data_IF_846098171533
#
_entry.id   IF_846098171533
#
_cell.length_a   1.000
_cell.length_b   1.000
_cell.length_c   1.000
_cell.angle_alpha   90.00
_cell.angle_beta   90.00
_cell.angle_gamma   90.00
#
_symmetry.space_group_name_H-M   'P 1'
#
loop_
_entity.id
_entity.type
_entity.pdbx_description
1 polymer ?
#
# COMPACT_ATOMS: atom_id res chain seq x y z
N UNK A 1 6.62 -12.89 1.81
CA UNK A 1 7.31 -11.62 1.77
C UNK A 1 8.68 -11.33 2.52
N UNK A 2 8.92 -10.55 1.59
CA UNK A 2 10.46 -10.03 2.64
C UNK A 2 10.05 -8.59 3.09
N UNK A 3 10.71 -7.88 3.92
CA UNK A 3 11.11 -6.96 4.09
C UNK A 3 12.54 -6.79 4.74
N UNK A 4 12.53 -4.98 4.96
CA UNK A 4 13.82 -4.60 5.80
C UNK A 4 13.59 -3.57 6.95
N UNK A 5 14.53 -3.96 7.80
CA UNK A 5 14.12 -2.78 8.93
C UNK A 5 15.60 -1.69 8.89
N UNK A 6 15.45 -0.56 8.35
CA UNK A 6 16.21 0.53 8.13
C UNK A 6 16.19 1.23 9.82
N UNK A 7 17.23 1.39 10.67
CA UNK A 7 17.47 2.35 11.92
C UNK A 7 18.93 2.67 11.33
N UNK A 8 19.08 4.06 11.85
CA UNK A 8 20.13 5.31 11.94
C UNK A 8 20.79 4.75 13.10
N UNK A 9 22.24 4.53 12.77
CA UNK A 9 23.14 3.79 13.74
C UNK A 9 22.76 4.44 15.45
N UNK A 10 22.78 5.72 15.37
CA UNK A 10 22.55 6.84 16.95
C UNK A 10 21.52 5.70 17.58
N UNK A 11 20.45 5.44 17.01
CA UNK A 11 19.28 4.80 17.46
C UNK A 11 18.88 3.41 17.53
N UNK A 12 20.27 2.71 16.59
CA UNK A 12 20.03 0.96 17.13
C UNK A 12 20.00 0.55 18.33
N UNK A 13 20.51 0.75 19.29
CA UNK A 13 20.46 0.60 20.74
C UNK A 13 19.04 0.58 21.54
N UNK A 14 18.27 1.75 20.59
CA UNK A 14 16.99 2.14 21.64
C UNK A 14 16.42 0.38 20.81
N UNK A 15 16.23 0.43 19.63
CA UNK A 15 15.62 -0.53 19.34
C UNK A 15 16.11 -2.04 19.74
N UNK A 16 14.95 -3.07 20.33
CA UNK A 16 15.27 -4.17 20.86
C UNK A 16 14.11 -5.21 19.85
N UNK A 17 15.17 -6.49 19.35
CA UNK A 17 14.06 -7.62 18.58
C UNK A 17 12.99 -7.81 19.47
N UNK A 18 11.95 -7.83 18.62
CA UNK A 18 10.25 -8.86 18.74
C UNK A 18 10.43 -10.31 19.33
N UNK A 19 11.77 -10.77 18.67
CA UNK A 19 11.92 -12.08 18.38
C UNK A 19 13.15 -12.19 19.52
N UNK A 20 13.78 -13.08 20.52
CA UNK A 20 14.99 -13.23 21.16
C UNK A 20 15.46 -14.64 20.34
N UNK A 21 16.78 -14.40 19.68
CA UNK A 21 17.45 -15.67 19.24
C UNK A 21 18.79 -16.28 19.81
N UNK A 22 19.69 -16.67 18.83
CA UNK A 22 21.05 -16.58 19.16
C UNK A 22 22.14 -15.26 19.30
N UNK A 23 21.09 -14.42 18.58
CA UNK A 23 22.06 -12.99 18.01
C UNK A 23 21.94 -12.17 19.48
N UNK A 24 21.05 -12.71 20.66
CA UNK A 24 20.99 -11.99 21.88
C UNK A 24 21.90 -11.73 23.16
N UNK A 25 22.32 -12.98 23.13
CA UNK A 25 23.61 -12.75 24.11
C UNK A 25 24.70 -13.77 23.35
N UNK A 26 25.20 -13.66 22.12
CA UNK A 26 25.90 -14.60 21.77
C UNK A 26 27.14 -14.53 22.13
N UNK A 27 28.08 -15.71 21.98
CA UNK A 27 29.19 -15.98 23.22
C UNK A 27 30.51 -15.70 21.67
N UNK A 28 30.05 -15.63 20.35
CA UNK A 28 30.24 -15.01 18.95
C UNK A 28 30.17 -13.68 18.87
N UNK A 29 29.96 -12.40 18.83
CA UNK A 29 29.48 -11.45 18.18
C UNK A 29 29.82 -10.86 17.01
N UNK A 30 29.15 -10.63 15.94
CA UNK A 30 29.04 -9.81 15.27
C UNK A 30 30.24 -8.18 15.19
N UNK A 31 30.10 -7.69 14.34
CA UNK A 31 30.25 -6.43 14.13
C UNK A 31 29.51 -5.81 14.54
N UNK A 32 28.06 -6.32 14.72
CA UNK A 32 26.98 -5.01 15.19
C UNK A 32 25.93 -5.63 16.16
N UNK A 33 25.43 -5.64 17.18
CA UNK A 33 25.21 -5.94 18.29
C UNK A 33 23.15 -5.76 17.40
N UNK A 34 22.93 -5.37 16.87
CA UNK A 34 21.92 -4.42 16.01
C UNK A 34 21.65 -5.54 15.18
N UNK A 35 22.37 -5.68 14.35
CA UNK A 35 22.19 -7.20 13.18
C UNK A 35 22.19 -8.51 14.17
N UNK A 36 22.99 -8.40 14.95
CA UNK A 36 22.81 -10.02 15.48
C UNK A 36 21.94 -10.22 16.30
N UNK A 37 21.21 -9.15 16.71
CA UNK A 37 19.85 -9.35 16.96
C UNK A 37 18.98 -9.00 16.33
N UNK A 38 18.35 -8.57 15.31
CA UNK A 38 17.55 -9.11 14.06
C UNK A 38 17.77 -9.92 13.08
N UNK A 39 19.09 -10.36 12.88
CA UNK A 39 19.06 -11.16 11.51
C UNK A 39 18.84 -12.73 11.82
N UNK A 40 18.88 -12.76 13.03
CA UNK A 40 19.53 -14.62 13.13
C UNK A 40 18.11 -14.83 14.19
N UNK A 41 16.74 -14.70 13.75
CA UNK A 41 15.35 -14.81 14.28
C UNK A 41 15.17 -16.88 14.22
N UNK A 42 16.58 -17.62 14.02
CA UNK A 42 15.93 -18.86 13.45
C UNK A 42 16.04 -19.41 12.50
N UNK A 43 15.78 -20.85 12.11
CA UNK A 43 16.07 -21.61 11.25
C UNK A 43 14.58 -21.16 10.24
N UNK A 44 14.56 -20.83 9.24
CA UNK A 44 13.22 -20.39 8.41
C UNK A 44 13.99 -20.77 6.85
N UNK A 45 12.99 -20.52 6.11
CA UNK A 45 12.78 -20.48 4.54
C UNK A 45 13.37 -18.86 4.24
N UNK A 46 14.45 -19.28 3.35
CA UNK A 46 15.08 -18.32 2.92
C UNK A 46 14.86 -17.91 1.58
N UNK A 47 14.09 -18.85 0.86
CA UNK A 47 14.31 -18.29 -0.58
C UNK A 47 13.47 -16.81 -0.58
N UNK A 48 12.43 -16.35 -0.04
CA UNK A 48 11.98 -14.78 0.00
C UNK A 48 12.71 -13.86 0.11
N UNK A 49 14.18 -13.92 0.24
CA UNK A 49 15.14 -13.11 0.24
C UNK A 49 15.93 -12.99 -0.78
N UNK A 50 15.94 -14.66 -1.56
CA UNK A 50 17.19 -14.64 -2.65
C UNK A 50 16.00 -13.91 -4.20
N UNK A 51 14.99 -13.87 -3.89
CA UNK A 51 14.54 -13.61 -4.77
C UNK A 51 14.26 -11.62 -5.03
N UNK A 52 14.66 -11.18 -3.98
CA UNK A 52 15.12 -9.61 -4.02
C UNK A 52 15.81 -9.12 -4.90
N UNK A 53 17.50 -9.29 -5.21
CA UNK A 53 17.94 -8.97 -6.18
C UNK A 53 17.40 -9.03 -7.73
N UNK A 54 16.63 -10.25 -7.72
CA UNK A 54 15.55 -10.36 -9.33
C UNK A 54 14.54 -9.67 -8.88
N UNK A 55 14.00 -9.25 -8.01
CA UNK A 55 12.78 -8.41 -8.56
C UNK A 55 12.87 -6.61 -8.48
N UNK A 56 14.38 -6.36 -7.85
CA UNK A 56 14.95 -4.93 -8.23
C UNK A 56 16.08 -4.66 -9.55
N UNK A 57 16.24 -6.48 -10.23
CA UNK A 57 16.00 -5.96 -11.45
C UNK A 57 15.24 -6.19 -12.58
N UNK A 58 13.85 -6.74 -12.29
CA UNK A 58 13.29 -6.07 -13.25
C UNK A 58 12.26 -4.93 -13.01
N UNK A 59 12.48 -4.55 -12.24
CA UNK A 59 11.75 -2.86 -11.95
C UNK A 59 12.74 -2.19 -12.89
N UNK A 60 14.18 -2.52 -12.73
CA UNK A 60 15.26 -2.00 -13.63
C UNK A 60 14.73 -1.75 -15.11
N UNK A 61 14.64 -2.95 -15.37
CA UNK A 61 14.51 -3.61 -17.45
C UNK A 61 13.08 -2.84 -17.49
N UNK A 62 12.08 -2.67 -16.75
CA UNK A 62 10.64 -2.49 -17.21
C UNK A 62 10.63 -0.76 -16.91
N UNK A 63 11.90 -0.19 -16.84
CA UNK A 63 11.31 1.59 -16.59
C UNK A 63 10.83 1.88 -14.79
N UNK A 64 10.62 1.50 -14.36
CA UNK A 64 9.75 1.41 -12.95
C UNK A 64 9.48 2.93 -12.88
N UNK A 65 10.50 3.79 -12.69
CA UNK A 65 10.19 5.24 -12.62
C UNK A 65 9.37 6.09 -13.46
N UNK A 66 9.14 5.58 -14.93
CA UNK A 66 8.40 5.78 -15.70
C UNK A 66 7.02 5.78 -15.35
N UNK A 67 7.19 3.90 -15.09
CA UNK A 67 5.72 3.22 -14.62
C UNK A 67 4.81 3.74 -13.86
N UNK A 68 5.57 4.09 -12.38
CA UNK A 68 4.92 4.92 -11.04
C UNK A 68 4.47 5.99 -11.41
N UNK A 69 5.26 6.80 -12.48
CA UNK A 69 4.33 8.14 -12.61
C UNK A 69 3.41 7.89 -13.42
N UNK A 70 3.19 7.47 -14.45
CA UNK A 70 1.82 7.04 -15.27
C UNK A 70 0.81 6.37 -14.17
N UNK A 71 1.03 5.81 -13.42
CA UNK A 71 0.43 4.99 -12.33
C UNK A 71 -0.41 6.39 -11.44
N UNK A 72 0.68 7.05 -10.76
CA UNK A 72 0.39 7.99 -10.66
C UNK A 72 -0.48 9.22 -10.51
N UNK A 73 -0.30 9.58 -11.96
CA UNK A 73 -1.03 10.49 -12.69
C UNK A 73 -2.95 10.02 -12.91
N UNK A 74 -3.04 8.95 -13.67
CA UNK A 74 -4.38 7.92 -13.45
C UNK A 74 -5.02 8.02 -11.84
N UNK A 75 -4.06 7.83 -10.84
CA UNK A 75 -4.68 8.35 -9.81
C UNK A 75 -4.62 9.54 -9.31
N UNK A 76 -4.30 10.65 -9.47
CA UNK A 76 -4.56 12.01 -9.49
C UNK A 76 -5.93 12.43 -10.26
N UNK A 77 -5.86 12.25 -11.94
CA UNK A 77 -6.98 12.49 -12.57
C UNK A 77 -8.21 11.58 -12.15
N UNK A 78 -7.99 10.59 -11.57
CA UNK A 78 -9.54 9.93 -11.32
C UNK A 78 -9.48 10.22 -9.50
N UNK A 79 -8.97 10.79 -8.85
CA UNK A 79 -9.44 11.46 -7.47
C UNK A 79 -9.95 12.43 -7.83
N UNK A 80 -9.49 13.25 -8.58
CA UNK A 80 -10.27 14.59 -9.41
C UNK A 80 -11.80 14.62 -9.68
N UNK A 81 -12.21 13.54 -10.34
CA UNK A 81 -12.92 13.22 -11.12
C UNK A 81 -14.31 12.85 -9.92
N UNK A 82 -14.16 12.13 -9.02
CA UNK A 82 -14.64 11.81 -8.04
C UNK A 82 -14.87 12.93 -6.54
N UNK A 83 -13.86 13.46 -6.80
CA UNK A 83 -13.93 14.88 -5.34
C UNK A 83 -15.24 16.02 -6.58
N UNK A 84 -14.92 16.31 -7.58
CA UNK A 84 -15.46 16.75 -8.66
C UNK A 84 -16.97 16.07 -8.66
N UNK A 85 -17.21 14.44 -9.02
CA UNK A 85 -18.84 14.55 -9.62
C UNK A 85 -19.49 14.07 -7.69
N UNK A 86 -18.65 14.16 -6.52
CA UNK A 86 -19.27 13.96 -4.98
C UNK A 86 -19.22 15.50 -4.30
N UNK A 87 -18.99 16.40 -5.50
CA UNK A 87 -18.87 17.42 -4.53
C UNK A 87 -18.40 17.51 -2.93
N UNK A 88 -16.99 17.04 -2.72
CA UNK A 88 -16.38 16.89 -1.20
C UNK A 88 -14.91 17.44 -1.80
N UNK A 89 -14.64 17.78 -0.42
CA UNK A 89 -13.04 18.48 -0.60
C UNK A 89 -11.99 17.12 -0.27
N UNK A 90 -10.98 17.86 -1.16
CA UNK A 90 -9.94 16.70 -1.15
C UNK A 90 -8.97 16.70 0.03
N UNK A 91 -8.90 15.01 0.73
CA UNK A 91 -8.29 15.00 1.95
C UNK A 91 -6.62 15.41 1.99
N UNK A 92 -6.00 15.33 0.93
CA UNK A 92 -4.98 16.06 1.28
C UNK A 92 -4.68 16.10 -0.37
N UNK A 93 -3.48 17.15 -0.49
CA UNK A 93 -2.95 17.65 -1.80
C UNK A 93 -1.80 16.44 -2.37
N UNK A 94 -2.50 16.85 -3.71
CA UNK A 94 -2.04 15.87 -4.93
C UNK A 94 -0.44 15.41 -5.19
N UNK A 95 0.18 16.33 -4.30
CA UNK A 95 1.68 15.99 -3.74
C UNK A 95 2.32 15.07 -3.34
N UNK A 96 0.55 14.36 -2.63
CA UNK A 96 1.13 13.44 -1.44
C UNK A 96 0.58 12.20 -1.74
N UNK A 97 -0.06 12.44 -3.05
CA UNK A 97 -0.44 10.86 -3.77
C UNK A 97 0.76 10.01 -4.20
N UNK A 98 0.74 8.90 -3.96
CA UNK A 98 1.69 7.89 -4.84
C UNK A 98 0.82 6.99 -5.51
N UNK A 99 0.84 5.91 -5.71
CA UNK A 99 -0.27 4.96 -7.04
C UNK A 99 -1.56 5.00 -5.86
N UNK A 100 -2.24 5.23 -5.03
CA UNK A 100 -3.25 5.17 -4.18
C UNK A 100 -3.98 6.72 -3.89
N UNK A 101 -5.23 6.57 -3.50
CA UNK A 101 -6.12 7.57 -3.30
C UNK A 101 -7.29 6.46 -2.42
N UNK A 102 -7.79 7.63 -1.41
CA UNK A 102 -8.71 7.43 -0.47
C UNK A 102 -9.57 8.80 -0.88
N UNK A 103 -11.21 8.18 -1.31
CA UNK A 103 -12.47 9.03 -1.08
C UNK A 103 -13.27 9.22 -0.25
N UNK A 104 -13.42 10.23 0.51
CA UNK A 104 -14.50 10.02 1.02
C UNK A 104 -15.96 9.68 0.35
N UNK A 105 -16.91 9.08 0.94
CA UNK A 105 -17.85 8.59 0.63
C UNK A 105 -18.90 9.26 1.14
N UNK A 106 -20.46 9.71 0.88
CA UNK A 106 -21.22 10.15 1.72
C UNK A 106 -22.09 8.92 1.91
N UNK A 107 -21.81 8.13 2.75
CA UNK A 107 -22.30 6.63 2.94
C UNK A 107 -22.06 6.45 4.57
N UNK A 108 -22.92 5.72 5.21
CA UNK A 108 -22.88 5.48 6.29
C UNK A 108 -22.67 4.18 6.87
N UNK A 109 -22.57 3.10 5.63
CA UNK A 109 -22.67 1.87 5.38
C UNK A 109 -21.51 1.09 4.91
N UNK A 110 -20.77 1.42 5.37
CA UNK A 110 -19.10 0.96 4.01
C UNK A 110 -19.46 -0.85 4.05
N UNK A 111 -20.41 -1.13 4.84
CA UNK A 111 -20.20 -3.26 4.54
C UNK A 111 -21.22 -2.93 3.21
N UNK A 112 -22.22 -2.87 3.67
CA UNK A 112 -23.48 -2.94 2.51
C UNK A 112 -22.84 -2.06 0.67
N UNK A 113 -21.97 -1.09 1.50
CA UNK A 113 -21.93 -0.01 0.08
C UNK A 113 -20.60 -1.21 -0.41
N UNK A 114 -19.66 -1.59 0.37
CA UNK A 114 -18.51 -3.15 -0.85
C UNK A 114 -19.13 -4.02 -1.22
N UNK A 115 -19.96 -4.49 -0.45
CA UNK A 115 -21.10 -5.85 -0.58
C UNK A 115 -21.74 -5.40 -1.93
N UNK A 116 -22.44 -4.30 -2.37
CA UNK A 116 -22.92 -4.01 -3.89
C UNK A 116 -22.21 -3.53 -4.73
N UNK A 117 -20.74 -2.85 -4.01
CA UNK A 117 -19.77 -3.24 -5.51
C UNK A 117 -19.41 -4.46 -5.90
N UNK A 118 -19.07 -5.25 -5.19
CA UNK A 118 -19.15 -6.79 -5.35
C UNK A 118 -19.78 -7.25 -6.40
N UNK A 119 -20.98 -7.50 -5.57
CA UNK A 119 -22.21 -8.65 -6.03
C UNK A 119 -22.55 -8.02 -7.13
N UNK A 120 -23.08 -6.73 -7.35
CA UNK A 120 -23.92 -5.70 -8.75
C UNK A 120 -22.15 -5.90 -9.97
N UNK A 121 -21.57 -4.95 -9.39
CA UNK A 121 -20.59 -4.62 -10.49
C UNK A 121 -19.22 -5.28 -10.83
N UNK A 122 -19.37 -6.40 -9.39
CA UNK A 122 -17.76 -7.19 -9.77
C UNK A 122 -16.60 -6.67 -9.68
N UNK A 123 -16.73 -5.35 -8.75
CA UNK A 123 -15.81 -4.63 -8.09
C UNK A 123 -14.78 -5.04 -6.78
N UNK A 124 -13.98 -5.20 -6.52
CA UNK A 124 -13.27 -5.46 -5.82
C UNK A 124 -12.51 -4.14 -5.04
N UNK A 125 -12.48 -3.40 -3.95
CA UNK A 125 -11.66 -2.43 -3.14
C UNK A 125 -12.04 -2.25 -1.92
N UNK A 126 -11.28 -1.58 -1.11
CA UNK A 126 -11.66 -1.24 0.33
C UNK A 126 -12.18 -0.25 0.37
N UNK A 127 -13.67 -0.66 0.92
CA UNK A 127 -14.95 0.36 1.89
C UNK A 127 -14.77 0.23 3.19
N UNK A 128 -13.79 1.14 3.76
CA UNK A 128 -13.65 1.22 5.25
C UNK A 128 -14.23 2.66 6.10
N UNK A 129 -14.78 2.37 7.71
CA UNK A 129 -14.60 3.74 8.41
C UNK A 129 -13.59 4.46 9.00
N UNK A 130 -13.31 5.28 8.98
CA UNK A 130 -11.86 6.07 9.61
C UNK A 130 -12.67 7.36 10.17
N UNK A 131 -12.50 7.63 11.41
CA UNK A 131 -12.60 8.87 12.26
C UNK A 131 -14.41 9.35 11.92
N UNK A 132 -15.18 8.69 12.10
CA UNK A 132 -16.77 8.60 11.71
C UNK A 132 -17.26 9.22 9.94
N UNK A 133 -16.34 8.56 9.20
CA UNK A 133 -16.25 8.96 8.17
C UNK A 133 -15.96 7.58 6.92
N UNK A 134 -16.56 7.06 6.04
CA UNK A 134 -16.73 6.13 4.90
C UNK A 134 -15.36 6.94 3.85
N UNK A 135 -15.00 6.11 3.85
CA UNK A 135 -13.69 5.96 2.54
C UNK A 135 -13.86 4.79 1.60
N UNK A 136 -13.44 4.82 0.51
CA UNK A 136 -13.67 4.07 -0.85
C UNK A 136 -11.90 4.43 -1.35
N UNK A 137 -10.86 3.22 -1.24
CA UNK A 137 -9.55 3.24 -1.71
C UNK A 137 -9.17 2.50 -2.63
N UNK A 138 -8.37 2.94 -2.99
CA UNK A 138 -8.43 2.34 -4.74
C UNK A 138 -6.88 2.81 -4.97
N UNK A 139 -6.12 1.75 -5.60
CA UNK A 139 -4.85 1.74 -5.64
C UNK A 139 -4.63 0.88 -7.28
N UNK A 140 -3.52 1.83 -8.25
CA UNK A 140 -3.04 1.65 -9.33
C UNK A 140 -1.44 0.80 -9.62
N UNK A 141 -2.01 -0.08 -10.40
CA UNK A 141 -0.38 -0.88 -10.68
C UNK A 141 -0.51 -0.78 -12.13
N UNK A 142 0.86 -1.51 -13.10
CA UNK A 142 1.12 -1.41 -13.89
C UNK A 142 0.09 -2.19 -15.14
N UNK A 143 -0.39 -3.15 -14.33
CA UNK A 143 -2.03 -3.66 -15.01
C UNK A 143 -3.04 -3.10 -14.78
N UNK A 144 -3.14 -2.33 -13.86
CA UNK A 144 -4.48 -1.91 -14.19
C UNK A 144 -5.02 -0.73 -15.30
N UNK A 145 -5.98 -0.62 -15.95
CA UNK A 145 -6.75 -0.11 -16.90
C UNK A 145 -7.09 1.23 -16.62
N UNK A 146 -7.57 2.46 -17.46
CA UNK A 146 -8.35 3.45 -17.11
C UNK A 146 -10.15 3.16 -17.74
N UNK A 147 -10.55 1.82 -18.07
CA UNK A 147 -11.67 1.11 -18.06
C UNK A 147 -11.80 0.66 -16.65
N UNK A 148 -10.86 0.45 -15.92
CA UNK A 148 -11.35 -0.47 -14.94
C UNK A 148 -11.59 0.51 -13.60
N UNK A 149 -10.72 1.58 -13.58
CA UNK A 149 -10.88 2.87 -13.13
C UNK A 149 -12.77 3.38 -13.27
N UNK A 150 -12.94 3.90 -14.54
CA UNK A 150 -13.96 4.52 -15.25
C UNK A 150 -15.46 3.76 -14.76
N UNK A 151 -15.20 2.38 -14.80
CA UNK A 151 -16.34 1.22 -14.49
C UNK A 151 -16.35 1.51 -12.91
N UNK A 152 -15.63 1.64 -11.94
CA UNK A 152 -15.13 2.01 -10.92
C UNK A 152 -16.18 3.57 -10.62
N UNK A 153 -15.73 4.54 -11.01
CA UNK A 153 -16.58 5.67 -10.67
C UNK A 153 -18.10 5.32 -11.69
N UNK A 154 -18.46 4.95 -12.53
CA UNK A 154 -19.36 4.67 -12.63
C UNK A 154 -20.64 3.81 -11.72
N UNK A 155 -20.16 2.81 -11.50
CA UNK A 155 -20.84 2.03 -10.23
C UNK A 155 -20.95 2.47 -8.62
N UNK A 156 -20.40 3.45 -8.49
CA UNK A 156 -19.75 4.73 -7.13
C UNK A 156 -21.07 5.69 -7.79
N UNK A 157 -21.29 5.78 -8.70
CA UNK A 157 -21.58 7.34 -9.12
C UNK A 157 -23.67 6.59 -8.75
N UNK A 158 -23.77 5.19 -9.68
CA UNK A 158 -25.35 4.96 -9.52
C UNK A 158 -25.78 4.35 -8.14
N UNK A 159 -24.56 3.51 -7.26
CA UNK A 159 -25.12 3.41 -5.81
C UNK A 159 -25.09 4.56 -5.09
N UNK A 160 -24.66 5.85 -5.47
CA UNK A 160 -24.96 7.06 -4.83
C UNK A 160 -26.01 7.67 -5.58
N UNK A 161 -26.84 7.51 -6.23
CA UNK A 161 -28.00 8.78 -7.02
C UNK A 161 -29.15 7.62 -6.56
#
# INVERSE_FOLDING_TARGET
GVSFLYVKKELQENVHPLVISWGWESEKPGSSKFLDWHEWQGTRDMSAFLTVPAAVKFLKEHNWPEVSRKCRESVVTFRKKFIDHLNIESPCPDNWLGQMASIPLPVLDAVTFKKNLMETYHIQVPVFEWENKTYLRYSIQAYNSEDELTKLLSAVKELLS
#
